data_IF_671145134865
#
_entry.id   IF_671145134865
#
_cell.length_a   1.000
_cell.length_b   1.000
_cell.length_c   1.000
_cell.angle_alpha   90.00
_cell.angle_beta   90.00
_cell.angle_gamma   90.00
#
_symmetry.space_group_name_H-M   'P 1'
#
loop_
_entity.id
_entity.type
_entity.pdbx_description
1 polymer ?
#
# COMPACT_ATOMS: atom_id res chain seq x y z
N UNK A 1 -43.06 30.97 11.70
CA UNK A 1 -41.53 31.91 11.20
C UNK A 1 -40.31 31.76 11.76
N UNK A 2 -40.43 32.21 13.13
CA UNK A 2 -38.97 32.14 13.95
C UNK A 2 -38.64 30.51 14.38
N UNK A 3 -39.16 29.35 14.24
CA UNK A 3 -38.88 28.14 14.57
C UNK A 3 -37.93 27.70 13.46
N UNK A 4 -38.45 27.98 11.81
CA UNK A 4 -37.73 27.62 10.79
C UNK A 4 -36.66 28.49 10.36
N UNK A 5 -36.17 29.85 11.18
CA UNK A 5 -34.76 30.36 10.78
C UNK A 5 -33.70 29.74 11.42
N UNK A 6 -34.03 29.23 12.71
CA UNK A 6 -33.60 28.63 13.77
C UNK A 6 -32.85 27.18 13.36
N UNK A 7 -33.77 26.55 12.80
CA UNK A 7 -33.70 25.22 12.38
C UNK A 7 -32.37 25.48 10.61
N UNK A 8 -32.58 26.42 10.00
CA UNK A 8 -31.68 26.68 9.20
C UNK A 8 -30.61 27.15 9.18
N UNK A 9 -30.16 27.81 10.36
CA UNK A 9 -29.08 28.55 11.12
C UNK A 9 -28.31 27.16 11.51
N UNK A 10 -28.90 26.69 12.15
CA UNK A 10 -28.28 24.57 13.10
C UNK A 10 -27.75 24.70 12.01
N UNK A 11 -28.39 24.31 10.32
CA UNK A 11 -27.76 23.33 9.68
C UNK A 11 -26.86 23.92 9.24
N UNK A 12 -27.01 24.83 8.66
CA UNK A 12 -25.63 26.11 8.33
C UNK A 12 -24.53 25.70 9.18
N UNK A 13 -24.47 26.23 10.04
CA UNK A 13 -23.79 25.80 10.98
C UNK A 13 -22.87 24.58 10.99
N UNK A 14 -23.48 23.55 11.37
CA UNK A 14 -23.21 21.85 11.04
C UNK A 14 -22.65 21.32 9.60
N UNK A 15 -23.22 22.12 8.74
CA UNK A 15 -22.25 22.03 6.97
C UNK A 15 -20.89 23.03 7.35
N UNK A 16 -21.21 24.11 7.54
CA UNK A 16 -19.76 24.54 7.66
C UNK A 16 -18.70 24.13 8.63
N UNK A 17 -19.12 23.14 10.22
CA UNK A 17 -18.35 22.33 10.75
C UNK A 17 -17.66 21.10 9.92
N UNK A 18 -18.35 20.77 9.25
CA UNK A 18 -18.24 19.09 8.82
C UNK A 18 -17.13 19.95 7.37
N UNK A 19 -17.59 20.86 6.51
CA UNK A 19 -16.73 21.50 5.62
C UNK A 19 -15.10 21.65 6.23
N UNK A 20 -14.99 22.20 7.36
CA UNK A 20 -13.73 22.48 7.86
C UNK A 20 -13.07 21.10 8.58
N UNK A 21 -13.61 19.91 8.82
CA UNK A 21 -13.13 18.77 9.39
C UNK A 21 -12.05 17.89 7.94
N UNK A 22 -12.35 18.33 6.64
CA UNK A 22 -11.95 18.06 5.51
C UNK A 22 -10.97 18.60 4.87
N UNK A 23 -9.81 19.30 5.60
CA UNK A 23 -8.80 20.17 5.36
C UNK A 23 -7.58 19.38 4.99
N UNK A 24 -7.14 19.50 3.55
CA UNK A 24 -5.78 19.12 2.76
C UNK A 24 -5.00 19.14 4.22
N UNK A 25 -4.18 18.08 4.83
CA UNK A 25 -3.02 17.86 6.14
C UNK A 25 -2.39 17.03 5.31
N UNK A 26 -1.20 17.19 5.78
CA UNK A 26 0.24 16.21 5.74
C UNK A 26 0.76 16.26 7.10
N UNK A 27 0.80 15.33 7.63
CA UNK A 27 1.43 14.93 9.21
C UNK A 27 2.60 13.92 8.81
N UNK A 28 3.71 14.39 9.80
CA UNK A 28 4.91 13.41 9.98
C UNK A 28 4.33 12.60 11.37
N UNK A 29 3.29 10.90 11.29
CA UNK A 29 3.20 10.19 12.36
C UNK A 29 4.35 8.96 12.75
N UNK A 30 5.44 9.48 12.28
CA UNK A 30 6.59 8.57 12.78
C UNK A 30 8.33 9.26 11.99
N UNK A 31 9.12 8.77 13.13
CA UNK A 31 10.09 8.68 12.52
C UNK A 31 10.82 7.08 12.31
N UNK A 32 11.50 6.58 10.84
CA UNK A 32 11.86 5.47 10.66
C UNK A 32 12.90 5.44 9.75
N UNK A 33 14.22 4.91 10.21
CA UNK A 33 15.25 4.98 9.59
C UNK A 33 15.34 4.47 8.22
N UNK A 34 15.10 5.30 7.01
CA UNK A 34 15.06 4.59 5.17
C UNK A 34 14.08 4.18 4.99
N UNK A 35 12.73 4.60 5.71
CA UNK A 35 11.83 3.92 5.28
C UNK A 35 11.42 3.67 3.58
N UNK A 36 10.87 2.56 3.11
CA UNK A 36 10.63 1.97 1.67
C UNK A 36 9.41 1.43 0.87
N UNK A 37 9.36 0.25 1.53
CA UNK A 37 7.76 -0.68 1.08
C UNK A 37 7.37 -0.21 2.72
N UNK A 38 5.72 -0.30 2.50
CA UNK A 38 4.87 -0.09 3.20
C UNK A 38 3.43 -0.62 2.48
N UNK A 39 2.81 -1.44 3.56
CA UNK A 39 1.78 -2.00 3.27
C UNK A 39 0.86 -1.89 5.04
N UNK A 40 -0.35 -1.93 4.76
CA UNK A 40 -1.11 -1.37 5.62
C UNK A 40 -2.14 -3.01 6.39
N UNK A 41 -1.98 -2.84 7.60
CA UNK A 41 -3.00 -4.47 8.33
C UNK A 41 -4.02 -3.22 8.95
N UNK A 42 -5.33 -3.45 7.91
CA UNK A 42 -6.88 -3.62 8.83
C UNK A 42 -7.21 -3.36 9.37
N UNK A 43 -7.16 -4.58 10.45
CA UNK A 43 -7.69 -4.81 11.40
C UNK A 43 -7.11 -4.46 12.57
N UNK A 44 -6.05 -4.41 12.52
CA UNK A 44 -4.99 -3.59 13.53
C UNK A 44 -4.80 -2.13 13.12
N UNK A 45 -5.12 -1.15 12.41
CA UNK A 45 -4.43 -0.02 11.73
C UNK A 45 -3.05 0.07 12.01
N UNK A 46 -2.37 -0.81 11.56
CA UNK A 46 -0.82 -0.46 11.58
C UNK A 46 -0.39 0.04 9.97
N UNK A 47 0.77 1.19 9.88
CA UNK A 47 1.29 0.74 8.81
C UNK A 47 2.62 -0.11 9.19
N UNK A 48 2.35 -1.09 8.52
CA UNK A 48 4.12 -2.17 8.46
C UNK A 48 4.81 -2.09 7.31
N UNK A 49 6.25 -1.61 7.61
CA UNK A 49 6.96 -1.68 6.50
C UNK A 49 8.36 -1.66 6.73
N UNK A 50 9.67 -1.37 6.00
CA UNK A 50 10.76 -2.57 5.38
C UNK A 50 12.03 -0.84 5.44
N UNK A 51 12.71 -0.95 6.03
CA UNK A 51 13.69 -0.08 6.32
C UNK A 51 15.16 -0.32 5.35
N UNK A 52 15.57 0.78 4.83
CA UNK A 52 16.70 0.66 3.85
C UNK A 52 17.63 1.88 4.65
N UNK A 53 18.73 1.44 5.94
CA UNK A 53 19.27 2.16 6.56
C UNK A 53 20.73 1.90 6.07
N UNK A 54 21.79 2.91 5.94
CA UNK A 54 22.93 3.34 5.26
C UNK A 54 23.58 3.91 6.62
N UNK A 55 24.59 2.98 7.81
CA UNK A 55 25.37 3.24 8.42
C UNK A 55 26.26 3.25 8.58
N UNK A 56 27.41 3.68 8.17
CA UNK A 56 28.70 4.19 7.80
C UNK A 56 29.50 2.98 6.97
N UNK A 57 29.01 1.77 7.12
CA UNK A 57 29.43 0.42 6.17
C UNK A 57 28.57 -0.85 6.50
N UNK A 58 27.33 -0.61 6.80
CA UNK A 58 26.60 -1.63 7.21
C UNK A 58 25.08 -1.52 6.71
N UNK A 59 24.48 -1.90 5.79
CA UNK A 59 23.43 -1.85 5.09
C UNK A 59 22.23 -3.14 6.26
N UNK A 60 21.11 -2.31 7.28
CA UNK A 60 20.14 -2.89 7.86
C UNK A 60 19.00 -3.24 7.63
N UNK A 61 18.26 -3.53 7.12
CA UNK A 61 16.44 -4.10 6.74
C UNK A 61 16.00 -4.32 8.13
N UNK A 62 15.41 -3.68 8.75
CA UNK A 62 14.22 -3.80 9.68
C UNK A 62 13.23 -3.81 9.25
N UNK A 63 12.37 -4.52 9.85
CA UNK A 63 10.88 -4.51 9.65
C UNK A 63 10.31 -4.14 10.56
N UNK A 64 9.19 -3.09 10.67
CA UNK A 64 8.80 -2.60 11.74
C UNK A 64 6.84 -2.21 11.55
N UNK A 65 6.66 -1.60 12.45
CA UNK A 65 4.77 -1.58 12.77
C UNK A 65 4.76 -0.08 13.09
N UNK A 66 3.69 0.84 13.03
CA UNK A 66 3.29 2.28 13.53
C UNK A 66 1.82 1.76 13.76
N UNK A 67 1.63 1.80 14.88
CA UNK A 67 0.00 2.37 15.29
C UNK A 67 -0.41 3.70 14.47
N UNK A 68 -0.95 3.70 13.45
CA UNK A 68 -1.57 5.32 13.02
C UNK A 68 -2.41 6.04 14.04
N UNK A 69 -3.24 4.94 15.23
CA UNK A 69 -3.79 6.07 16.08
C UNK A 69 -2.44 6.77 17.25
N UNK A 70 -1.79 6.34 16.98
CA UNK A 70 -0.61 6.70 18.19
C UNK A 70 0.28 8.14 17.46
N UNK A 71 0.94 8.59 18.41
CA UNK A 71 1.67 9.35 17.83
C UNK A 71 2.78 9.49 18.78
N UNK A 72 4.17 10.02 18.25
CA UNK A 72 5.46 9.98 18.70
C UNK A 72 5.94 11.20 19.69
N UNK A 73 5.59 10.73 21.29
CA UNK A 73 6.16 11.23 22.17
C UNK A 73 7.59 11.66 22.19
N UNK A 74 8.50 10.93 21.61
CA UNK A 74 9.67 11.09 21.82
C UNK A 74 10.66 10.28 20.29
N UNK A 75 11.72 10.53 20.29
CA UNK A 75 12.70 10.51 18.59
C UNK A 75 13.99 10.21 19.62
N UNK A 76 14.30 8.64 19.17
CA UNK A 76 15.69 8.45 19.97
C UNK A 76 16.39 7.86 19.11
N UNK A 77 17.74 8.37 18.48
CA UNK A 77 18.59 7.79 17.41
C UNK A 77 17.58 7.50 16.08
N UNK A 78 17.03 8.48 15.67
CA UNK A 78 16.06 8.56 14.39
C UNK A 78 15.04 7.09 14.23
N UNK A 79 14.43 6.98 15.35
CA UNK A 79 13.14 6.14 15.77
C UNK A 79 12.57 6.96 16.82
N UNK A 80 11.40 6.95 16.24
CA UNK A 80 10.14 6.98 17.35
C UNK A 80 9.59 6.07 18.17
N UNK A 81 8.88 6.57 19.65
CA UNK A 81 8.74 5.50 20.38
C UNK A 81 7.33 4.46 20.06
N UNK A 82 6.71 5.15 19.03
CA UNK A 82 5.72 4.64 18.61
C UNK A 82 5.90 3.26 17.37
N UNK A 83 6.96 3.34 17.22
CA UNK A 83 7.51 2.36 16.13
C UNK A 83 7.88 1.13 16.78
N UNK A 84 6.90 -0.14 16.29
CA UNK A 84 7.84 -1.77 16.87
C UNK A 84 8.65 -2.08 15.90
N UNK A 85 9.67 -2.83 16.02
CA UNK A 85 10.18 -3.51 15.42
C UNK A 85 10.03 -4.83 15.40
N UNK A 86 9.94 -6.00 14.00
CA UNK A 86 9.69 -6.99 14.02
C UNK A 86 11.04 -7.86 13.86
N UNK A 87 10.91 -9.12 14.87
CA UNK A 87 11.58 -9.92 14.41
C UNK A 87 13.41 -10.21 14.28
N UNK A 88 13.89 -10.99 14.79
CA UNK A 88 15.03 -11.53 14.45
C UNK A 88 14.93 -12.40 12.95
N UNK A 89 14.82 -12.07 12.14
CA UNK A 89 15.63 -12.29 10.54
C UNK A 89 17.18 -12.06 10.73
N UNK A 90 17.82 -13.05 10.43
CA UNK A 90 18.89 -12.63 9.86
C UNK A 90 19.33 -11.51 9.25
N UNK A 91 19.80 -10.60 10.32
CA UNK A 91 19.89 -9.31 9.67
C UNK A 91 21.38 -9.20 8.98
N UNK A 92 21.42 -9.36 7.82
CA UNK A 92 23.10 -9.57 7.59
C UNK A 92 23.23 -8.24 6.55
N UNK A 93 24.27 -7.33 7.20
CA UNK A 93 25.30 -6.36 6.10
C UNK A 93 25.69 -6.69 4.62
N UNK A 94 25.69 -5.63 3.72
CA UNK A 94 25.65 -5.25 2.53
C UNK A 94 25.19 -5.15 1.68
N UNK A 95 25.31 -4.23 0.58
CA UNK A 95 25.02 -3.32 -0.17
C UNK A 95 24.29 -3.67 -1.35
N UNK A 96 23.18 -3.57 -1.80
CA UNK A 96 22.47 -4.14 -2.96
C UNK A 96 20.70 -3.27 -2.91
N UNK A 97 21.17 -2.31 -4.18
CA UNK A 97 19.89 -1.58 -4.29
C UNK A 97 18.75 -2.66 -4.69
N UNK A 98 17.69 -2.65 -3.58
CA UNK A 98 16.46 -3.37 -4.16
C UNK A 98 15.43 -4.03 -3.47
N UNK A 99 14.46 -4.07 -3.06
CA UNK A 99 13.31 -4.57 -2.83
C UNK A 99 12.88 -5.92 -1.41
N UNK A 100 13.14 -5.21 -0.55
CA UNK A 100 12.62 -5.42 1.07
C UNK A 100 11.44 -5.33 0.78
N UNK A 101 10.57 -5.69 -0.21
CA UNK A 101 9.13 -5.58 -0.33
C UNK A 101 8.44 -6.04 0.20
N UNK A 102 7.01 -5.84 1.10
CA UNK A 102 6.20 -6.48 2.43
C UNK A 102 5.12 -6.36 1.93
N UNK A 103 4.19 -7.12 2.11
CA UNK A 103 2.70 -7.10 2.14
C UNK A 103 1.85 -7.83 3.00
N UNK A 104 0.46 -7.46 2.91
CA UNK A 104 -0.36 -8.39 4.42
C UNK A 104 -1.58 -7.97 3.04
N UNK A 105 -2.31 -9.42 3.15
CA UNK A 105 -3.90 -9.50 2.70
C UNK A 105 -4.82 -8.60 3.36
N UNK A 106 -5.45 -8.00 3.04
CA UNK A 106 -6.49 -7.32 3.82
C UNK A 106 -7.26 -7.72 3.98
N UNK A 107 -7.88 -9.08 3.89
CA UNK A 107 -9.09 -9.83 4.38
C UNK A 107 -8.81 -11.40 4.48
N UNK A 108 -8.87 -12.38 5.20
CA UNK A 108 -9.12 -13.74 5.01
C UNK A 108 -9.48 -14.43 3.87
N UNK A 109 -8.64 -14.97 3.17
CA UNK A 109 -8.70 -15.00 1.38
C UNK A 109 -8.96 -16.71 1.74
N UNK A 110 -10.12 -17.44 0.22
CA UNK A 110 -10.47 -19.00 0.36
C UNK A 110 -9.27 -19.60 0.80
N UNK A 111 -8.11 -19.03 -0.24
CA UNK A 111 -6.80 -20.12 0.04
C UNK A 111 -6.57 -20.71 1.20
N UNK A 112 -6.80 -19.90 2.55
CA UNK A 112 -6.30 -19.85 3.96
C UNK A 112 -5.65 -18.65 4.14
N UNK A 113 -4.79 -17.99 3.23
CA UNK A 113 -4.52 -16.83 3.87
C UNK A 113 -5.34 -16.01 4.51
N UNK A 114 -4.60 -15.37 6.04
CA UNK A 114 -5.32 -14.99 6.97
C UNK A 114 -5.05 -13.30 7.27
N UNK A 115 -6.03 -12.72 7.65
CA UNK A 115 -5.98 -11.18 6.98
C UNK A 115 -4.72 -10.71 8.09
N UNK A 116 -4.16 -9.55 7.74
CA UNK A 116 -3.26 -9.23 8.40
C UNK A 116 -1.79 -9.96 8.34
N UNK A 117 -1.52 -10.95 8.44
CA UNK A 117 -0.35 -11.86 7.97
C UNK A 117 0.48 -10.83 7.39
N UNK A 118 1.91 -11.01 7.88
CA UNK A 118 2.85 -10.09 7.09
C UNK A 118 3.87 -11.18 6.37
N UNK A 119 3.87 -10.91 5.21
CA UNK A 119 5.14 -11.26 4.02
C UNK A 119 5.94 -10.22 3.75
N UNK A 120 7.25 -10.86 3.87
CA UNK A 120 8.29 -9.86 3.65
C UNK A 120 9.56 -10.24 2.98
N UNK A 121 10.00 -9.92 1.85
CA UNK A 121 11.26 -10.18 1.21
C UNK A 121 12.89 -9.95 1.51
N UNK A 122 13.22 -10.96 2.16
CA UNK A 122 14.86 -10.57 2.32
C UNK A 122 15.99 -11.56 2.05
N UNK A 123 17.20 -11.18 2.01
CA UNK A 123 18.04 -11.84 1.69
C UNK A 123 18.86 -11.86 2.30
N UNK A 124 19.21 -13.23 2.86
CA UNK A 124 20.12 -13.79 3.81
C UNK A 124 21.64 -14.24 3.54
N UNK A 125 22.27 -13.18 4.16
CA UNK A 125 23.84 -13.49 3.49
C UNK A 125 24.88 -13.82 4.57
N UNK A 126 24.40 -14.66 5.27
CA UNK A 126 25.30 -15.68 6.79
C UNK A 126 26.47 -16.24 5.74
N UNK A 127 26.31 -16.75 4.57
CA UNK A 127 26.84 -16.90 3.63
C UNK A 127 27.43 -16.21 2.38
N UNK A 128 27.97 -15.30 2.59
CA UNK A 128 28.45 -14.14 1.74
C UNK A 128 28.96 -14.68 0.30
N UNK A 129 29.29 -15.80 -0.06
CA UNK A 129 29.71 -15.82 -1.06
C UNK A 129 28.12 -17.00 -2.15
N UNK A 130 27.17 -17.30 -0.80
CA UNK A 130 26.17 -17.43 -1.94
C UNK A 130 24.94 -17.07 -1.07
N UNK A 131 24.57 -16.25 -1.36
CA UNK A 131 23.68 -15.05 -0.95
C UNK A 131 22.02 -15.47 -1.43
N UNK A 132 21.68 -16.23 -0.40
CA UNK A 132 19.75 -16.72 -0.29
C UNK A 132 19.02 -15.18 -0.62
N UNK A 133 17.84 -15.72 -1.14
CA UNK A 133 16.85 -14.73 -1.27
C UNK A 133 15.32 -15.55 -0.91
N UNK A 134 14.99 -15.31 0.44
CA UNK A 134 13.15 -15.41 0.86
C UNK A 134 12.39 -14.83 1.15
N UNK A 135 10.97 -15.44 1.05
CA UNK A 135 10.02 -14.63 2.09
C UNK A 135 9.65 -15.35 3.49
N UNK A 136 9.88 -14.46 4.11
CA UNK A 136 9.61 -14.48 5.73
C UNK A 136 8.16 -14.15 5.80
N UNK A 137 7.45 -15.25 6.78
CA UNK A 137 6.37 -15.17 6.84
C UNK A 137 6.16 -14.49 8.55
N UNK A 138 5.17 -13.65 9.00
CA UNK A 138 4.99 -13.15 10.07
C UNK A 138 3.58 -13.57 10.08
N UNK A 139 3.40 -13.52 12.03
CA UNK A 139 1.90 -13.24 12.68
C UNK A 139 1.93 -11.96 12.62
N UNK A 140 0.32 -11.57 12.90
CA UNK A 140 -0.12 -9.75 12.50
C UNK A 140 0.65 -8.92 13.85
N UNK A 141 1.15 -9.39 14.64
CA UNK A 141 2.12 -8.57 15.66
C UNK A 141 3.52 -9.03 15.42
N UNK A 142 3.53 -9.03 14.48
CA UNK A 142 5.50 -9.53 13.91
C UNK A 142 6.37 -10.46 15.30
N UNK A 143 5.30 -11.20 16.40
CA UNK A 143 6.34 -11.66 17.18
C UNK A 143 7.02 -13.36 16.40
N UNK A 144 5.87 -13.91 15.90
CA UNK A 144 6.63 -14.95 15.19
C UNK A 144 6.62 -14.88 14.16
N UNK A 145 7.99 -15.49 13.28
CA UNK A 145 8.22 -15.94 12.26
C UNK A 145 8.44 -16.80 11.90
N UNK A 146 8.37 -17.20 10.55
CA UNK A 146 8.41 -18.58 9.69
C UNK A 146 9.67 -18.09 8.43
N UNK A 147 10.81 -17.86 8.55
CA UNK A 147 11.70 -17.00 7.79
C UNK A 147 11.96 -17.62 6.45
N UNK A 148 12.09 -18.99 6.45
CA UNK A 148 12.53 -19.58 4.98
C UNK A 148 11.11 -19.83 4.54
N UNK A 149 9.49 -19.48 4.71
CA UNK A 149 8.48 -19.82 4.49
C UNK A 149 9.04 -20.10 2.85
N UNK A 150 9.24 -19.17 2.11
CA UNK A 150 9.59 -19.81 0.53
C UNK A 150 11.07 -19.30 0.22
N UNK A 151 11.56 -19.66 -0.46
CA UNK A 151 12.99 -19.84 -0.84
C UNK A 151 13.67 -19.70 -2.25
N UNK A 152 13.79 -18.51 -3.08
CA UNK A 152 14.32 -18.59 -4.64
C UNK A 152 15.13 -19.19 -4.51
N UNK A 153 15.40 -20.00 -6.10
CA UNK A 153 16.27 -20.65 -6.58
C UNK A 153 17.47 -19.98 -6.76
N UNK A 154 17.34 -18.73 -7.15
CA UNK A 154 17.76 -17.87 -7.59
C UNK A 154 17.98 -16.36 -6.69
N UNK A 155 18.86 -16.17 -5.76
CA UNK A 155 19.14 -14.66 -5.42
C UNK A 155 18.53 -13.79 -6.29
N UNK A 156 17.82 -12.62 -5.75
CA UNK A 156 17.47 -11.46 -6.13
C UNK A 156 17.28 -10.27 -5.13
N UNK A 157 17.42 -9.55 -6.01
CA UNK A 157 17.28 -7.84 -4.97
C UNK A 157 16.00 -7.63 -5.36
N UNK A 158 15.09 -7.99 -6.38
CA UNK A 158 13.94 -7.23 -6.84
C UNK A 158 12.78 -8.21 -6.83
N UNK A 159 12.03 -8.42 -6.26
CA UNK A 159 10.63 -9.20 -6.00
C UNK A 159 9.99 -8.23 -5.49
N UNK A 160 8.68 -7.99 -6.02
CA UNK A 160 7.23 -7.40 -5.66
C UNK A 160 6.63 -8.58 -5.80
N UNK A 161 5.87 -8.04 -4.36
CA UNK A 161 4.89 -9.38 -4.02
C UNK A 161 3.24 -8.79 -4.38
N UNK A 162 2.47 -9.48 -4.20
CA UNK A 162 0.59 -8.73 -4.51
C UNK A 162 0.12 -9.99 -4.04
N UNK A 163 -0.83 -9.92 -3.31
CA UNK A 163 -2.19 -10.90 -3.03
C UNK A 163 -3.29 -10.40 -4.33
N UNK A 164 -3.12 -11.70 -4.65
CA UNK A 164 -4.79 -12.16 -5.62
C UNK A 164 -6.01 -12.00 -4.88
N UNK A 165 -6.47 -10.73 -4.25
CA UNK A 165 -7.98 -11.06 -3.37
C UNK A 165 -8.94 -10.92 -3.99
N UNK A 166 -9.10 -11.73 -5.72
CA UNK A 166 -10.33 -11.67 -6.25
C UNK A 166 -10.70 -12.63 -6.70
N UNK A 167 -9.22 -13.89 -7.15
CA UNK A 167 -9.84 -15.60 -7.01
C UNK A 167 -9.07 -15.48 -8.25
N UNK A 168 -8.71 -14.62 -8.89
CA UNK A 168 -7.91 -14.55 -10.78
C UNK A 168 -6.58 -16.00 -10.37
N UNK A 169 -6.27 -16.04 -9.66
CA UNK A 169 -4.92 -16.76 -9.32
C UNK A 169 -4.81 -17.74 -8.22
N UNK A 170 -6.37 -18.09 -7.83
CA UNK A 170 -6.60 -18.73 -6.67
C UNK A 170 -6.71 -18.46 -5.30
N UNK A 171 -6.55 -16.87 -5.55
CA UNK A 171 -6.51 -16.27 -4.22
C UNK A 171 -5.31 -16.56 -3.19
N UNK A 172 -4.19 -16.81 -3.84
CA UNK A 172 -2.87 -16.61 -3.75
C UNK A 172 -2.13 -15.09 -3.85
N UNK A 173 -0.78 -15.82 -2.91
CA UNK A 173 0.10 -15.02 -3.01
C UNK A 173 0.47 -14.38 -4.25
N UNK A 174 1.26 -13.74 -5.18
CA UNK A 174 1.80 -13.48 -6.06
C UNK A 174 3.53 -12.87 -6.08
N UNK A 175 4.24 -13.84 -6.70
CA UNK A 175 5.88 -12.92 -6.76
C UNK A 175 5.95 -12.41 -8.08
N UNK A 176 6.68 -11.49 -7.95
CA UNK A 176 7.45 -11.06 -9.56
C UNK A 176 8.80 -10.78 -9.08
N UNK A 177 9.80 -11.99 -9.56
CA UNK A 177 11.06 -11.96 -9.25
C UNK A 177 12.33 -11.74 -10.76
N UNK A 178 12.61 -10.84 -10.27
CA UNK A 178 13.93 -10.32 -11.61
C UNK A 178 15.19 -10.60 -11.46
N UNK A 179 15.74 -11.71 -12.41
CA UNK A 179 16.98 -12.04 -12.54
C UNK A 179 17.48 -11.59 -13.27
N UNK A 180 18.72 -11.95 -13.80
CA UNK A 180 19.51 -11.66 -15.27
C UNK A 180 18.72 -11.55 -16.60
N UNK A 181 18.30 -10.39 -16.73
CA UNK A 181 17.53 -10.02 -17.95
C UNK A 181 15.94 -11.02 -18.29
N UNK A 182 15.53 -11.52 -16.89
CA UNK A 182 14.49 -12.18 -16.94
C UNK A 182 13.55 -11.80 -15.28
N UNK A 183 12.39 -12.24 -15.50
CA UNK A 183 10.69 -11.69 -14.60
C UNK A 183 10.40 -13.21 -15.02
N UNK A 184 10.43 -13.84 -13.54
CA UNK A 184 9.58 -15.12 -13.51
C UNK A 184 8.36 -14.45 -12.36
N UNK A 185 7.19 -14.80 -12.93
CA UNK A 185 5.70 -14.86 -11.98
C UNK A 185 5.57 -16.05 -11.67
N UNK A 186 4.84 -16.23 -10.20
CA UNK A 186 4.51 -17.35 -9.39
C UNK A 186 3.67 -17.01 -8.28
N UNK A 187 2.82 -18.32 -8.26
CA UNK A 187 2.37 -18.14 -7.42
C UNK A 187 1.66 -19.00 -6.06
N UNK A 188 2.22 -18.46 -4.83
CA UNK A 188 2.40 -19.57 -3.98
C UNK A 188 1.08 -19.70 -2.68
N UNK A 189 0.79 -20.86 -2.38
CA UNK A 189 0.07 -21.34 -1.75
C UNK A 189 0.26 -20.75 -0.02
N UNK A 190 -0.34 -21.12 0.91
CA UNK A 190 -0.50 -20.94 2.27
C UNK A 190 0.59 -21.51 2.82
N UNK A 191 1.21 -22.88 2.29
CA UNK A 191 2.16 -23.53 2.70
C UNK A 191 3.43 -22.87 2.56
N UNK A 192 3.84 -22.26 1.39
CA UNK A 192 4.67 -21.52 0.15
C UNK A 192 5.08 -22.33 -0.73
N UNK A 193 4.27 -23.39 -1.11
CA UNK A 193 4.50 -23.99 -2.51
C UNK A 193 4.28 -23.31 -3.60
N UNK A 194 5.03 -23.19 -4.61
CA UNK A 194 5.10 -22.15 -5.57
C UNK A 194 4.96 -22.70 -6.62
N UNK A 195 4.02 -22.57 -7.80
CA UNK A 195 3.83 -22.70 -9.06
C UNK A 195 3.84 -21.83 -10.41
N UNK A 196 4.91 -21.44 -11.29
CA UNK A 196 5.45 -20.60 -12.41
C UNK A 196 4.19 -20.62 -13.05
N UNK A 197 3.55 -18.95 -13.45
CA UNK A 197 2.86 -18.49 -14.29
C UNK A 197 3.46 -18.48 -15.86
N UNK A 198 4.33 -17.53 -15.50
CA UNK A 198 5.31 -17.12 -16.42
C UNK A 198 6.21 -16.76 -16.51
N UNK A 199 7.03 -17.15 -17.54
CA UNK A 199 8.72 -16.26 -17.75
C UNK A 199 8.64 -15.50 -18.73
N UNK A 200 8.96 -14.11 -18.52
CA UNK A 200 9.41 -12.85 -19.32
C UNK A 200 10.30 -12.27 -19.84
N UNK A 201 11.13 -12.16 -20.69
CA UNK A 201 12.87 -12.24 -21.13
C UNK A 201 12.43 -9.99 -21.14
N UNK A 202 13.82 -9.64 -20.56
CA UNK A 202 13.85 -8.19 -20.58
C UNK A 202 13.12 -7.32 -20.00
N UNK A 203 11.68 -8.33 -19.33
CA UNK A 203 10.86 -7.59 -18.32
C UNK A 203 11.47 -7.11 -17.10
N UNK A 204 11.43 -5.52 -16.40
CA UNK A 204 11.65 -5.97 -14.62
C UNK A 204 10.04 -4.82 -14.81
N UNK A 205 9.72 -5.39 -13.36
CA UNK A 205 8.33 -4.50 -12.72
C UNK A 205 9.01 -3.46 -11.53
N UNK A 206 7.99 -2.35 -11.37
CA UNK A 206 8.18 -1.71 -10.13
C UNK A 206 6.53 -1.95 -9.34
N UNK A 207 6.15 -2.80 -9.72
CA UNK A 207 4.28 -2.61 -8.83
C UNK A 207 3.61 -3.83 -9.33
N UNK A 208 2.65 -4.36 -8.48
CA UNK A 208 2.19 -5.46 -8.98
C UNK A 208 0.76 -5.08 -8.37
N UNK A 209 -0.49 -5.26 -8.89
CA UNK A 209 -2.17 -4.94 -8.45
C UNK A 209 -2.75 -6.18 -9.25
N UNK A 210 -3.36 -6.96 -8.53
CA UNK A 210 -4.16 -7.63 -9.25
C UNK A 210 -5.83 -7.07 -9.15
N UNK A 211 -5.86 -6.10 -9.94
CA UNK A 211 -7.41 -5.91 -10.66
C UNK A 211 -8.63 -6.24 -10.13
N UNK A 212 -9.50 -5.61 -9.39
CA UNK A 212 -10.65 -6.53 -9.27
C UNK A 212 -11.85 -6.43 -10.34
N UNK A 213 -12.20 -8.07 -10.33
CA UNK A 213 -12.83 -8.24 -11.77
C UNK A 213 -14.31 -7.92 -11.68
N UNK A 214 -14.63 -6.47 -12.15
CA UNK A 214 -15.30 -5.39 -12.77
C UNK A 214 -15.36 -5.09 -13.82
N UNK A 215 -15.57 -5.46 -14.79
CA UNK A 215 -15.76 -5.26 -16.21
C UNK A 215 -16.15 -3.99 -16.64
N UNK A 216 -17.09 -3.83 -15.94
CA UNK A 216 -18.04 -2.43 -16.47
C UNK A 216 -17.12 -1.53 -15.78
N UNK A 217 -16.44 -1.27 -14.89
CA UNK A 217 -15.66 -0.32 -14.35
C UNK A 217 -14.16 -0.99 -15.22
N UNK A 218 -13.40 -1.63 -14.80
CA UNK A 218 -12.12 -2.16 -15.48
C UNK A 218 -11.54 -2.39 -16.65
N UNK A 219 -12.93 -2.55 -17.79
CA UNK A 219 -12.80 -3.27 -19.02
C UNK A 219 -11.65 -4.30 -18.68
N UNK A 220 -10.73 -4.30 -19.92
CA UNK A 220 -9.77 -5.36 -20.21
C UNK A 220 -9.01 -5.51 -19.40
N UNK A 221 -8.85 -4.43 -17.94
CA UNK A 221 -8.30 -5.07 -16.81
C UNK A 221 -8.51 -5.65 -15.84
N UNK A 222 -9.75 -5.63 -15.89
CA UNK A 222 -10.24 -6.87 -14.77
C UNK A 222 -10.03 -7.95 -14.73
N UNK A 223 -9.45 -8.24 -13.21
CA UNK A 223 -9.17 -9.59 -12.74
C UNK A 223 -7.78 -9.75 -13.74
N UNK A 224 -6.97 -9.12 -14.22
CA UNK A 224 -5.89 -8.86 -14.27
C UNK A 224 -4.58 -8.83 -13.58
N UNK A 225 -3.42 -9.25 -13.39
CA UNK A 225 -2.31 -8.82 -12.98
C UNK A 225 -1.81 -8.11 -13.72
N UNK A 226 -2.32 -6.43 -13.15
CA UNK A 226 -1.69 -5.36 -13.62
C UNK A 226 -0.10 -4.67 -13.28
N UNK A 227 0.54 -4.37 -13.88
CA UNK A 227 1.89 -3.83 -13.35
C UNK A 227 2.54 -3.04 -14.48
N UNK A 228 3.62 -2.27 -13.49
CA UNK A 228 4.38 -1.08 -14.73
C UNK A 228 5.57 -1.46 -14.77
N UNK A 229 6.32 -1.46 -15.90
CA UNK A 229 7.49 -1.88 -16.35
C UNK A 229 8.44 -0.87 -15.84
N UNK A 230 9.79 -1.54 -15.54
CA UNK A 230 10.65 -0.17 -15.12
C UNK A 230 11.83 -0.02 -16.29
N UNK A 231 12.37 0.63 -16.12
CA UNK A 231 14.18 1.13 -17.45
C UNK A 231 13.09 1.89 -18.57
N UNK A 232 13.50 1.69 -19.76
CA UNK A 232 13.44 2.46 -20.97
C UNK A 232 11.91 2.91 -21.14
N UNK A 233 11.31 1.70 -20.86
CA UNK A 233 9.89 1.41 -21.58
C UNK A 233 8.81 2.50 -20.47
N UNK A 234 9.00 2.15 -19.35
CA UNK A 234 7.62 2.72 -18.61
C UNK A 234 6.59 1.97 -19.07
N UNK A 235 5.95 1.00 -19.04
CA UNK A 235 4.77 0.57 -19.78
C UNK A 235 3.92 0.08 -18.71
N UNK A 236 2.68 0.28 -19.01
CA UNK A 236 1.41 -0.33 -18.42
C UNK A 236 1.56 -2.14 -19.06
N UNK A 237 1.56 -3.16 -18.31
CA UNK A 237 1.25 -4.38 -18.71
C UNK A 237 0.56 -4.94 -18.14
N UNK A 238 -0.21 -5.70 -18.32
CA UNK A 238 -1.28 -7.35 -17.56
C UNK A 238 -0.75 -8.40 -17.65
N UNK A 239 -0.72 -9.15 -16.92
CA UNK A 239 -0.68 -10.81 -17.27
C UNK A 239 -1.45 -11.70 -16.38
N UNK A 240 -2.51 -12.42 -17.49
CA UNK A 240 -3.23 -13.16 -16.97
C UNK A 240 -3.38 -14.54 -15.95
N UNK A 241 -4.30 -15.27 -15.91
CA UNK A 241 -3.98 -16.42 -14.96
C UNK A 241 -3.45 -17.62 -15.82
N UNK A 242 -3.52 -17.81 -17.02
CA UNK A 242 -2.25 -18.04 -18.15
C UNK A 242 -1.03 -17.86 -18.09
N UNK A 243 -0.54 -17.41 -17.86
CA UNK A 243 0.32 -16.21 -18.21
C UNK A 243 1.18 -15.36 -19.33
N UNK A 244 -0.35 -15.28 -19.75
CA UNK A 244 -0.44 -14.42 -21.35
C UNK A 244 0.07 -12.79 -20.55
N UNK A 245 0.85 -11.91 -21.53
CA UNK A 245 1.12 -10.46 -21.14
C UNK A 245 0.74 -9.86 -22.18
N UNK A 246 0.23 -8.89 -21.69
CA UNK A 246 -0.33 -7.85 -22.42
C UNK A 246 0.77 -6.35 -22.26
N UNK A 247 1.13 -6.15 -23.71
CA UNK A 247 1.71 -4.43 -23.40
C UNK A 247 0.10 -3.52 -23.81
N UNK A 248 0.20 -2.54 -22.56
CA UNK A 248 -0.80 -1.31 -23.37
C UNK A 248 -0.64 0.04 -23.16
N UNK A 249 1.15 0.03 -23.86
CA UNK A 249 1.80 1.24 -23.67
C UNK A 249 2.30 1.88 -23.26
N UNK A 250 3.23 2.56 -23.18
CA UNK A 250 3.80 3.76 -22.44
C UNK A 250 3.51 4.47 -21.62
N UNK A 251 3.53 4.51 -19.99
CA UNK A 251 3.51 5.33 -18.98
C UNK A 251 4.16 6.76 -19.14
N UNK A 252 5.27 6.44 -19.50
CA UNK A 252 6.81 7.30 -19.16
C UNK A 252 7.10 8.25 -17.97
N UNK A 253 6.24 7.27 -17.01
CA UNK A 253 6.68 7.45 -15.54
C UNK A 253 7.10 6.73 -14.81
N UNK A 254 7.54 6.60 -13.69
CA UNK A 254 7.86 5.33 -12.70
C UNK A 254 6.88 5.39 -11.91
N UNK A 255 5.84 4.48 -11.75
CA UNK A 255 4.98 4.23 -10.86
C UNK A 255 5.69 3.04 -10.11
N UNK A 256 6.37 3.80 -8.73
CA UNK A 256 6.40 3.13 -7.62
C UNK A 256 5.56 2.10 -6.75
N UNK A 257 4.03 2.41 -7.11
CA UNK A 257 3.15 1.21 -6.02
C UNK A 257 1.92 1.40 -6.73
N UNK A 258 1.05 0.34 -7.10
CA UNK A 258 -0.65 0.37 -7.41
C UNK A 258 -0.86 0.21 -6.61
N UNK A 259 -2.44 0.47 -6.40
CA UNK A 259 -3.40 0.34 -5.32
C UNK A 259 -4.33 0.31 -5.90
N UNK A 260 -5.45 0.23 -5.10
CA UNK A 260 -6.81 0.70 -5.38
C UNK A 260 -7.38 1.68 -4.14
N UNK A 261 -8.22 2.53 -4.87
CA UNK A 261 -8.40 3.84 -3.84
C UNK A 261 -9.32 2.89 -3.15
N UNK A 262 -9.24 3.18 -1.70
CA UNK A 262 -10.21 2.91 -0.52
C UNK A 262 -10.64 3.79 0.10
N UNK A 263 -10.14 4.94 0.20
CA UNK A 263 -10.25 6.24 1.42
C UNK A 263 -9.63 7.48 0.65
N UNK A 264 -9.28 8.03 1.81
CA UNK A 264 -8.76 9.20 1.25
C UNK A 264 -7.52 9.74 2.14
N UNK A 265 -7.00 9.05 3.11
CA UNK A 265 -5.83 9.07 4.06
C UNK A 265 -4.88 8.15 3.24
N UNK A 266 -3.68 8.74 2.84
CA UNK A 266 -2.82 7.73 2.86
C UNK A 266 -1.53 8.18 3.32
N UNK A 267 -0.64 6.84 3.55
CA UNK A 267 0.50 6.97 4.33
C UNK A 267 1.91 6.52 2.92
N UNK A 268 2.55 7.83 3.57
CA UNK A 268 3.71 7.82 2.47
C UNK A 268 5.40 7.18 3.38
N UNK A 269 5.99 6.45 2.90
CA UNK A 269 7.06 6.10 3.25
C UNK A 269 8.28 7.44 2.85
N UNK A 270 8.94 8.04 3.22
CA UNK A 270 9.64 9.20 2.50
C UNK A 270 10.64 8.90 3.21
N UNK A 271 11.72 7.94 2.06
CA UNK A 271 13.24 7.40 2.42
C UNK A 271 14.19 8.73 2.46
N UNK A 272 14.12 10.03 2.13
CA UNK A 272 15.50 11.48 2.41
C UNK A 272 15.17 11.70 3.96
N UNK A 273 13.83 11.54 4.71
CA UNK A 273 13.39 12.48 5.76
C UNK A 273 13.59 11.41 6.52
N UNK A 274 13.35 10.11 6.09
CA UNK A 274 13.25 9.27 7.67
C UNK A 274 11.90 9.18 8.31
N UNK A 275 11.15 9.56 7.62
CA UNK A 275 9.48 9.60 8.20
C UNK A 275 8.14 9.29 7.40
N UNK A 276 7.46 8.37 8.18
CA UNK A 276 6.00 8.19 7.44
C UNK A 276 5.18 9.08 7.81
N UNK A 277 5.11 9.60 6.77
CA UNK A 277 3.58 10.70 6.67
C UNK A 277 2.33 10.15 6.43
N UNK A 278 1.28 10.87 7.45
CA UNK A 278 -0.17 10.48 6.74
C UNK A 278 -0.54 12.06 5.97
N UNK A 279 -1.18 11.63 4.90
CA UNK A 279 -1.77 12.94 4.00
C UNK A 279 -3.24 12.29 4.01
N UNK A 280 -3.73 13.47 4.29
CA UNK A 280 -5.18 13.88 4.02
C UNK A 280 -5.30 13.86 2.48
N UNK A 281 -6.41 13.13 1.62
CA UNK A 281 -5.97 14.00 0.40
C UNK A 281 -7.89 13.48 -0.50
N UNK A 282 -8.57 14.34 0.35
CA UNK A 282 -10.26 14.68 0.01
C UNK A 282 -10.72 14.06 -1.29
N UNK A 283 -9.15 14.52 -2.19
CA UNK A 283 -9.71 14.74 -3.57
C UNK A 283 -10.32 12.85 -4.12
N UNK A 284 -9.11 11.75 -3.50
CA UNK A 284 -9.28 10.80 -3.76
C UNK A 284 -10.91 10.04 -3.40
N UNK A 285 -11.11 10.45 -2.68
CA UNK A 285 -13.01 10.14 -2.07
C UNK A 285 -13.58 9.75 -3.93
N UNK A 286 -13.42 10.88 -4.74
CA UNK A 286 -14.00 10.58 -6.02
C UNK A 286 -13.33 9.89 -6.86
N UNK A 287 -12.25 8.91 -6.50
CA UNK A 287 -11.82 7.86 -7.40
C UNK A 287 -12.34 6.86 -6.54
N UNK A 288 -12.69 6.60 -5.26
CA UNK A 288 -12.93 5.02 -4.64
C UNK A 288 -13.14 3.83 -5.47
N UNK A 289 -12.86 3.14 -5.15
CA UNK A 289 -12.78 1.65 -5.81
C UNK A 289 -11.90 2.06 -7.30
N UNK A 290 -11.21 2.92 -7.96
CA UNK A 290 -10.49 3.39 -8.92
C UNK A 290 -9.58 2.55 -9.00
N UNK A 291 -8.45 2.63 -10.04
CA UNK A 291 -7.13 2.35 -9.52
C UNK A 291 -6.11 3.61 -9.45
N UNK A 292 -5.36 3.50 -8.56
CA UNK A 292 -4.76 4.71 -8.77
C UNK A 292 -3.02 4.28 -8.27
N UNK A 293 -2.16 5.16 -8.39
CA UNK A 293 -0.53 5.09 -9.23
C UNK A 293 -0.24 6.17 -8.25
N UNK A 294 1.43 5.46 -7.85
CA UNK A 294 1.72 6.30 -6.98
C UNK A 294 2.96 6.61 -7.94
N UNK A 295 3.29 7.57 -8.29
CA UNK A 295 4.27 8.54 -9.26
C UNK A 295 5.36 8.90 -8.13
N UNK A 296 6.42 8.15 -8.59
CA UNK A 296 7.74 8.83 -8.40
C UNK A 296 8.75 8.98 -9.76
N UNK A 297 8.65 10.79 -9.27
CA UNK A 297 9.69 11.21 -10.40
C UNK A 297 10.04 12.29 -10.47
N UNK A 298 11.91 12.24 -10.64
CA UNK A 298 12.46 13.89 -10.26
C UNK A 298 11.97 14.53 -11.40
N UNK A 299 11.52 14.36 -12.50
CA UNK A 299 11.05 15.10 -13.99
C UNK A 299 9.57 16.30 -13.36
N UNK A 300 9.76 17.78 -14.06
CA UNK A 300 8.97 18.04 -13.89
C UNK A 300 7.21 17.47 -14.05
N UNK A 301 6.08 17.89 -13.54
CA UNK A 301 5.68 18.10 -12.77
C UNK A 301 5.97 17.47 -11.15
N UNK A 302 6.84 16.29 -11.10
CA UNK A 302 6.91 16.02 -9.80
C UNK A 302 6.68 14.45 -9.25
N UNK A 303 6.66 14.14 -8.33
CA UNK A 303 5.96 12.74 -7.95
C UNK A 303 4.11 13.19 -7.02
N UNK A 304 3.89 12.11 -7.35
CA UNK A 304 2.34 12.19 -6.84
C UNK A 304 1.32 11.51 -7.18
N UNK A 305 -0.17 11.57 -6.62
CA UNK A 305 -0.79 10.60 -7.68
C UNK A 305 -1.42 10.62 -8.95
N UNK A 306 -1.92 9.73 -9.59
CA UNK A 306 -2.28 9.09 -10.64
C UNK A 306 -3.72 8.54 -10.45
N UNK A 307 -4.70 8.81 -11.21
CA UNK A 307 -5.62 7.49 -11.66
C UNK A 307 -5.83 7.33 -12.94
N UNK A 308 -6.11 5.42 -12.89
CA UNK A 308 -5.22 4.74 -13.97
C UNK A 308 -6.78 4.00 -14.28
N UNK A 309 -6.93 3.98 -15.71
CA UNK A 309 -8.18 3.63 -16.03
C UNK A 309 -8.16 3.05 -17.83
N UNK A 310 -9.57 2.33 -17.62
CA UNK A 310 -9.35 1.43 -19.29
C UNK A 310 -10.62 2.63 -19.89
N UNK A 311 -9.84 3.25 -21.03
CA UNK A 311 -10.99 4.44 -22.02
C UNK A 311 -11.49 3.14 -22.58
N UNK A 312 -13.10 2.93 -22.54
CA UNK A 312 -13.66 2.64 -23.97
C UNK A 312 -13.38 2.71 -25.55
N UNK A 313 -12.88 3.87 -25.14
CA UNK A 313 -12.98 4.79 -26.57
C UNK A 313 -11.92 4.57 -27.79
N UNK A 314 -10.82 4.54 -26.83
CA UNK A 314 -9.70 4.50 -27.59
C UNK A 314 -9.15 2.78 -27.27
N UNK A 315 -9.51 1.94 -25.83
CA UNK A 315 -9.08 0.62 -26.38
C UNK A 315 -7.89 0.58 -25.54
N UNK A 316 -7.61 1.40 -24.83
CA UNK A 316 -6.59 1.39 -24.06
C UNK A 316 -5.99 1.90 -22.57
N UNK A 317 -5.04 1.59 -21.90
CA UNK A 317 -4.96 2.14 -20.66
C UNK A 317 -4.60 3.34 -21.09
N UNK A 318 -5.06 4.55 -19.90
CA UNK A 318 -4.70 5.65 -19.37
C UNK A 318 -4.21 6.26 -17.76
N UNK A 319 -4.18 7.12 -17.77
CA UNK A 319 -3.76 7.83 -16.65
C UNK A 319 -3.61 9.37 -16.27
N UNK A 320 -4.23 9.59 -15.53
CA UNK A 320 -4.36 10.87 -15.28
C UNK A 320 -3.70 11.65 -13.78
N UNK A 321 -2.94 12.58 -13.64
CA UNK A 321 -2.48 13.09 -12.40
C UNK A 321 -3.89 14.01 -11.34
N UNK A 322 -4.07 13.11 -10.52
CA UNK A 322 -4.89 13.83 -9.61
C UNK A 322 -4.64 14.45 -8.40
N UNK A 323 -2.97 14.45 -8.03
CA UNK A 323 -2.93 15.22 -7.24
C UNK A 323 -1.25 15.42 -7.11
N UNK A 324 -0.32 16.08 -6.97
CA UNK A 324 0.94 16.56 -6.54
C UNK A 324 1.16 16.65 -5.19
N UNK A 325 2.73 15.56 -4.80
CA UNK A 325 2.52 16.22 -3.34
C UNK A 325 3.37 17.29 -2.72
N UNK A 326 3.98 18.02 -4.28
CA UNK A 326 4.46 19.17 -3.79
C UNK A 326 3.50 20.35 -3.31
N UNK A 327 1.83 20.25 -4.13
CA UNK A 327 1.06 20.93 -3.34
C UNK A 327 1.11 20.44 -1.74
N UNK A 328 1.36 19.92 -1.25
CA UNK A 328 1.68 19.89 0.29
C UNK A 328 3.03 19.56 0.88
N UNK A 329 3.19 20.65 0.29
CA UNK A 329 4.61 20.70 0.67
C UNK A 329 5.58 19.60 0.76
N UNK A 330 5.23 18.41 0.52
CA UNK A 330 5.96 17.12 0.33
C UNK A 330 6.93 17.36 -0.81
N UNK A 331 7.64 16.65 -0.86
CA UNK A 331 8.98 16.51 -2.21
C UNK A 331 9.44 14.78 -1.98
N UNK A 332 8.30 13.57 -1.49
CA UNK A 332 9.17 11.93 -1.53
C UNK A 332 9.71 11.75 -1.86
N UNK A 333 11.11 11.47 -1.66
CA UNK A 333 12.16 10.91 -3.19
C UNK A 333 11.89 9.35 -2.53
N UNK A 334 11.64 8.72 -3.80
CA UNK A 334 11.41 7.32 -3.48
C UNK A 334 10.63 6.35 -2.43
N UNK A 335 9.60 7.64 -2.17
CA UNK A 335 8.12 6.99 -1.43
C UNK A 335 7.70 5.81 -2.09
N UNK A 336 7.17 4.89 -1.24
CA UNK A 336 6.21 3.99 -1.64
C UNK A 336 4.78 4.67 -0.72
N UNK A 337 3.54 4.07 -1.20
CA UNK A 337 2.52 4.42 -0.37
C UNK A 337 1.30 3.12 -0.28
N UNK A 338 0.59 3.64 1.21
CA UNK A 338 -1.03 2.99 0.63
C UNK A 338 -1.89 3.83 1.05
N UNK A 339 -3.08 3.64 0.36
CA UNK A 339 -4.56 3.91 0.62
C UNK A 339 -5.13 3.27 1.24
N UNK A 340 -5.80 3.82 2.50
CA UNK A 340 -6.81 3.23 3.92
C UNK A 340 -7.78 4.16 4.06
N UNK A 341 -8.33 3.71 4.49
CA UNK A 341 -10.24 3.92 5.06
C UNK A 341 -9.43 4.97 5.87
N UNK A 342 -10.39 5.78 5.93
CA UNK A 342 -9.95 6.64 7.20
C UNK A 342 -10.33 6.09 8.55
N UNK A 343 -9.79 6.03 9.78
CA UNK A 343 -10.10 5.05 10.63
C UNK A 343 -11.20 5.70 11.40
N UNK A 344 -11.41 7.15 11.42
CA UNK A 344 -12.05 7.52 12.13
C UNK A 344 -13.40 7.67 11.77
N UNK A 345 -14.08 7.61 10.69
CA UNK A 345 -15.35 7.41 9.79
C UNK A 345 -16.16 6.87 10.72
N UNK A 346 -15.96 5.29 11.11
CA UNK A 346 -16.90 4.54 11.13
C UNK A 346 -16.91 4.59 13.20
N UNK A 347 -15.58 5.56 13.48
CA UNK A 347 -16.22 5.76 15.26
C UNK A 347 -16.74 6.86 15.02
N UNK A 348 -17.16 8.23 14.10
CA UNK A 348 -17.79 8.97 14.06
C UNK A 348 -19.19 8.67 14.02
N UNK A 349 -19.67 7.51 12.87
CA UNK A 349 -20.87 7.42 12.56
C UNK A 349 -21.24 6.24 13.76
N UNK A 350 -20.77 5.64 14.40
CA UNK A 350 -20.81 4.65 15.14
C UNK A 350 -21.55 5.80 16.75
N UNK A 351 -20.50 6.64 17.05
CA UNK A 351 -20.62 7.29 18.26
C UNK A 351 -22.54 8.80 17.87
N UNK A 352 -22.37 9.29 16.49
CA UNK A 352 -23.52 10.04 15.96
C UNK A 352 -24.83 8.65 16.19
N UNK A 353 -24.49 8.02 15.49
CA UNK A 353 -25.53 6.66 15.89
C UNK A 353 -26.33 6.44 16.96
N UNK A 354 -25.52 6.40 18.58
CA UNK A 354 -25.41 6.29 19.40
C UNK A 354 -26.28 7.86 20.38
N UNK A 355 -25.51 8.22 19.52
CA UNK A 355 -25.90 9.58 20.15
C UNK A 355 -27.95 10.19 19.94
N UNK A 356 -28.29 9.99 18.50
CA UNK A 356 -29.71 10.08 17.90
C UNK A 356 -30.53 8.94 18.41
N UNK A 357 -29.79 7.28 18.85
CA UNK A 357 -30.62 6.63 19.41
C UNK A 357 -30.88 7.08 21.17
N UNK A 358 -30.17 7.29 22.00
CA UNK A 358 -29.79 8.09 23.27
C UNK A 358 -31.05 9.47 22.97
N UNK A 359 -31.20 10.44 22.54
CA UNK A 359 -32.04 11.31 22.15
C UNK A 359 -33.01 10.97 21.38
N UNK A 360 -33.18 10.19 20.80
CA UNK A 360 -34.55 9.35 20.93
C UNK A 360 -35.44 9.07 21.84
N UNK A 361 -34.76 8.09 22.67
CA UNK A 361 -34.95 7.49 23.66
C UNK A 361 -35.63 8.27 24.97
N UNK A 362 -34.88 9.52 24.91
CA UNK A 362 -34.91 10.48 25.86
C UNK A 362 -36.16 11.23 25.92
N UNK A 363 -36.32 11.69 24.49
CA UNK A 363 -37.72 12.54 23.67
C UNK A 363 -39.22 11.56 24.10
N UNK A 364 -39.00 10.24 23.93
CA UNK A 364 -39.75 9.00 24.03
C UNK A 364 -40.49 9.18 25.60
N UNK A 365 -39.40 8.67 26.59
CA UNK A 365 -39.95 9.40 27.64
C UNK A 365 -40.35 10.81 28.60
N UNK A 366 -40.17 11.73 27.89
CA UNK A 366 -40.51 12.77 27.97
C UNK A 366 -41.94 13.05 27.45
N UNK A 367 -42.50 12.63 26.23
CA UNK A 367 -44.07 12.78 25.87
C UNK A 367 -44.42 11.43 26.28
N UNK A 368 -43.96 10.65 27.10
CA UNK A 368 -45.03 9.35 27.97
C UNK A 368 -45.94 9.33 29.54
N UNK A 369 -45.90 10.83 29.84
CA UNK A 369 -46.37 11.50 31.06
C UNK A 369 -47.48 12.27 30.72
#
# INVERSE_FOLDING_TARGET
MKHIRTLLATTALFAATTATLCSQSAEVIANVPGPVFITYQHSRYHVVGSSYFYNRNWWNHDYWAIDVNSRPSQVTNFLSDNVQRFGNLPSYQFGGNDGYFVTTPTKNLPSGFQQDWIYAVYVDRSDRNNPTTHIAQFNPDGTQATPNWYTFANPSYNIRLAFDEVGTFGYNLLSAQYTTNQLTLRKHDTSGAATDIGTYNDLRVSSLLVVPNDQVRYGSLAGQLLATSTGASEDFITIDSNGVLQNWGRVGRNIATLSIAVGNVIYLADYPSNTIIELRAPVLDNYRGEIIGFIYDNRAPGSGIAHIYWDQATQSVKWDMILYFRDYGLDPKGATAVVVPEPSSLLALLMLSGMSARAFRRRARENGN
#
